data_IF_105847600424
#
_entry.id   IF_105847600424
#
_cell.length_a   1.000
_cell.length_b   1.000
_cell.length_c   1.000
_cell.angle_alpha   90.00
_cell.angle_beta   90.00
_cell.angle_gamma   90.00
#
_symmetry.space_group_name_H-M   'P 1'
#
loop_
_entity.id
_entity.type
_entity.pdbx_description
1 polymer ?
#
# COMPACT_ATOMS: atom_id res chain seq x y z
N UNK A 1 -4.82 -22.16 -13.33
CA UNK A 1 -4.50 -21.97 -12.13
C UNK A 1 -2.90 -21.35 -11.91
N UNK A 2 -2.53 -20.69 -11.13
CA UNK A 2 -1.53 -19.91 -11.78
C UNK A 2 -0.35 -20.63 -11.04
N UNK A 3 0.55 -21.33 -11.47
CA UNK A 3 1.69 -21.76 -10.93
C UNK A 3 2.70 -21.06 -9.62
N UNK A 4 2.56 -21.87 -8.37
CA UNK A 4 3.95 -21.24 -7.28
C UNK A 4 5.23 -21.12 -8.35
N UNK A 5 5.98 -19.88 -7.71
CA UNK A 5 7.31 -19.27 -8.77
C UNK A 5 8.45 -19.60 -7.60
N UNK A 6 8.90 -20.07 -8.27
CA UNK A 6 10.21 -20.11 -7.15
C UNK A 6 11.54 -18.75 -7.77
N UNK A 7 11.06 -18.13 -6.21
CA UNK A 7 12.13 -16.73 -6.65
C UNK A 7 13.92 -16.66 -6.07
N UNK A 8 14.29 -18.29 -5.67
CA UNK A 8 15.37 -18.01 -4.94
C UNK A 8 16.14 -17.94 -5.89
N UNK A 9 16.07 -18.16 -7.40
CA UNK A 9 16.72 -17.68 -8.30
C UNK A 9 16.88 -15.74 -8.95
N UNK A 10 15.95 -15.45 -8.24
CA UNK A 10 15.94 -13.91 -8.39
C UNK A 10 16.83 -13.08 -8.13
N UNK A 11 17.43 -12.44 -8.84
CA UNK A 11 18.39 -11.29 -8.16
C UNK A 11 18.13 -10.51 -7.60
N UNK A 12 18.63 -10.01 -6.50
CA UNK A 12 18.08 -8.77 -5.44
C UNK A 12 18.55 -7.87 -5.43
N UNK A 13 17.31 -6.38 -5.33
CA UNK A 13 18.28 -5.71 -5.28
C UNK A 13 17.91 -4.50 -4.24
N UNK A 14 18.68 -3.26 -4.74
CA UNK A 14 19.14 -2.40 -3.29
C UNK A 14 18.22 -1.44 -3.36
N UNK A 15 16.74 -1.70 -3.92
CA UNK A 15 15.61 -0.44 -3.76
C UNK A 15 15.08 -1.20 -3.02
N UNK A 16 14.87 0.08 -2.02
CA UNK A 16 14.39 -0.29 -0.19
C UNK A 16 13.14 0.47 -0.84
N UNK A 17 11.82 -0.52 -0.15
CA UNK A 17 10.56 -1.10 -0.25
C UNK A 17 10.13 -0.51 1.46
N UNK A 18 9.51 1.05 1.64
CA UNK A 18 8.62 0.47 2.91
C UNK A 18 8.74 -0.19 3.72
N UNK A 19 8.66 -0.04 5.22
CA UNK A 19 8.11 -0.81 6.34
C UNK A 19 9.29 -1.49 7.49
N UNK A 20 8.42 -2.29 8.31
CA UNK A 20 9.75 -3.46 8.92
C UNK A 20 10.94 -3.53 8.47
N UNK A 21 12.51 -3.61 9.02
CA UNK A 21 13.46 -3.86 8.38
C UNK A 21 13.35 -5.79 8.17
N UNK A 22 13.28 -6.20 6.87
CA UNK A 22 13.67 -7.16 6.66
C UNK A 22 12.28 -8.09 6.35
N UNK A 23 11.25 -7.03 6.28
CA UNK A 23 9.90 -7.42 5.79
C UNK A 23 9.57 -7.88 4.27
N UNK A 24 10.34 -7.03 3.66
CA UNK A 24 10.15 -6.62 2.26
C UNK A 24 11.64 -6.84 1.43
N UNK A 25 11.54 -7.26 0.22
CA UNK A 25 13.02 -7.71 -0.47
C UNK A 25 12.71 -7.54 -1.81
N UNK A 26 13.41 -6.19 -2.10
CA UNK A 26 13.29 -6.19 -3.78
C UNK A 26 14.30 -6.76 -4.70
N UNK A 27 13.21 -7.63 -5.53
CA UNK A 27 13.93 -8.75 -6.73
C UNK A 27 13.77 -7.64 -8.00
N UNK A 28 14.51 -8.53 -9.06
CA UNK A 28 13.91 -8.81 -10.58
C UNK A 28 13.86 -9.60 -10.73
N UNK A 29 12.47 -9.99 -11.14
CA UNK A 29 11.71 -10.85 -12.23
C UNK A 29 11.09 -10.71 -13.48
N UNK A 30 11.62 -11.53 -14.22
CA UNK A 30 11.59 -11.20 -15.77
C UNK A 30 12.04 -9.92 -16.26
N UNK A 31 13.00 -9.11 -15.72
CA UNK A 31 13.78 -7.79 -16.18
C UNK A 31 12.85 -7.05 -15.36
N UNK A 32 12.16 -6.83 -14.62
CA UNK A 32 11.24 -5.71 -13.86
C UNK A 32 11.32 -6.05 -12.65
N UNK A 33 11.56 -4.99 -12.24
CA UNK A 33 11.55 -4.48 -10.56
C UNK A 33 9.85 -4.87 -9.41
N UNK A 34 10.08 -6.21 -8.35
CA UNK A 34 9.09 -6.54 -7.71
C UNK A 34 9.62 -6.37 -6.47
N UNK A 35 8.95 -6.55 -5.62
CA UNK A 35 9.59 -6.71 -3.92
C UNK A 35 8.55 -7.84 -3.46
N UNK A 36 9.24 -8.65 -2.82
CA UNK A 36 8.87 -9.79 -1.83
C UNK A 36 8.25 -9.02 -0.53
N UNK A 37 7.22 -9.61 -0.01
CA UNK A 37 6.58 -9.80 1.24
C UNK A 37 6.89 -10.91 1.71
N UNK A 38 7.25 -10.90 2.99
CA UNK A 38 7.31 -12.10 3.93
C UNK A 38 6.17 -12.33 4.88
N UNK A 39 6.46 -13.92 4.94
CA UNK A 39 5.14 -13.49 6.33
C UNK A 39 6.04 -13.78 7.69
N UNK A 40 4.89 -13.00 8.49
CA UNK A 40 5.38 -12.61 10.10
C UNK A 40 5.79 -14.14 10.24
N UNK A 41 7.22 -13.93 11.05
CA UNK A 41 7.13 -15.23 12.70
C UNK A 41 5.95 -15.10 13.63
N UNK A 42 4.84 -16.52 13.62
CA UNK A 42 4.09 -16.47 14.78
C UNK A 42 4.44 -17.00 16.37
N UNK A 43 6.34 -17.11 16.22
CA UNK A 43 6.58 -17.32 17.47
C UNK A 43 6.64 -16.20 18.59
N UNK A 44 5.77 -16.84 19.40
CA UNK A 44 5.54 -16.20 20.74
C UNK A 44 3.87 -15.42 21.05
N UNK A 45 3.53 -15.29 19.92
CA UNK A 45 1.98 -15.60 19.72
C UNK A 45 0.81 -16.61 20.58
N UNK A 46 0.26 -16.04 21.14
CA UNK A 46 -0.44 -17.10 21.48
C UNK A 46 -2.13 -17.94 20.82
N UNK A 47 -2.26 -19.07 21.13
CA UNK A 47 -2.97 -20.26 20.08
C UNK A 47 -2.84 -20.30 18.81
N UNK A 48 -1.83 -19.99 18.43
CA UNK A 48 -1.15 -20.37 16.70
C UNK A 48 -0.39 -21.39 16.51
N UNK A 49 -0.65 -22.48 15.82
CA UNK A 49 -0.03 -23.74 15.65
C UNK A 49 1.02 -23.65 14.52
N UNK A 50 0.66 -22.54 13.77
CA UNK A 50 1.76 -22.22 12.20
C UNK A 50 2.49 -21.29 12.91
N UNK A 51 3.86 -21.65 11.80
CA UNK A 51 5.06 -21.03 12.00
C UNK A 51 4.80 -19.53 11.84
N UNK A 52 4.28 -19.44 10.40
CA UNK A 52 4.23 -17.89 9.89
C UNK A 52 2.70 -17.70 9.75
N UNK A 53 2.38 -16.34 9.83
CA UNK A 53 1.59 -16.22 9.46
C UNK A 53 0.22 -15.67 8.01
N UNK A 54 -0.14 -16.17 7.29
CA UNK A 54 -0.46 -16.05 5.83
C UNK A 54 -0.55 -14.69 5.22
N UNK A 55 -0.28 -13.67 5.66
CA UNK A 55 -0.30 -12.29 5.36
C UNK A 55 0.08 -12.12 3.60
N UNK A 56 0.90 -12.77 3.20
CA UNK A 56 1.28 -13.60 1.82
C UNK A 56 -0.12 -13.55 1.05
N UNK A 57 -0.58 -14.88 1.65
CA UNK A 57 -2.03 -15.29 1.01
C UNK A 57 -2.82 -13.91 0.85
N UNK A 58 -3.28 -13.38 1.88
CA UNK A 58 -4.06 -12.24 2.37
C UNK A 58 -3.73 -10.99 1.19
N UNK A 59 -2.71 -10.52 1.00
CA UNK A 59 -2.33 -9.79 -0.05
C UNK A 59 -2.83 -10.53 -0.85
N UNK A 60 -2.33 -11.64 -1.56
CA UNK A 60 -2.42 -12.09 -3.04
C UNK A 60 -4.09 -11.98 -3.31
N UNK A 61 -4.61 -12.55 -2.36
CA UNK A 61 -6.04 -12.40 -2.53
C UNK A 61 -6.99 -11.35 -2.69
N UNK A 62 -6.76 -10.64 -1.27
CA UNK A 62 -7.09 -9.29 -1.45
C UNK A 62 -6.90 -8.40 -2.85
N UNK A 63 -5.71 -8.72 -3.11
CA UNK A 63 -5.31 -8.05 -4.81
C UNK A 63 -6.13 -8.28 -6.04
N UNK A 64 -6.55 -9.83 -5.92
CA UNK A 64 -7.33 -10.38 -6.86
C UNK A 64 -8.73 -10.04 -6.95
N UNK A 65 -9.32 -9.98 -5.62
CA UNK A 65 -10.63 -9.38 -5.03
C UNK A 65 -11.30 -7.91 -5.96
N UNK A 66 -9.77 -7.02 -5.89
CA UNK A 66 -10.18 -6.00 -6.25
C UNK A 66 -10.27 -6.19 -8.17
N UNK A 67 -8.77 -6.70 -8.78
CA UNK A 67 -8.91 -7.06 -9.85
C UNK A 67 -10.03 -7.57 -10.56
N UNK A 68 -10.37 -8.88 -9.93
CA UNK A 68 -11.88 -9.11 -10.39
C UNK A 68 -13.12 -8.27 -10.34
N UNK A 69 -13.04 -6.91 -9.26
CA UNK A 69 -14.04 -5.85 -9.57
C UNK A 69 -13.48 -4.90 -10.45
N UNK A 70 -13.17 -5.14 -11.54
CA UNK A 70 -11.90 -3.66 -12.40
C UNK A 70 -11.76 -2.66 -12.04
N UNK A 71 -10.50 -2.81 -10.80
CA UNK A 71 -9.86 -2.18 -10.43
C UNK A 71 -8.35 -2.02 -10.81
N UNK A 72 -8.03 -1.46 -11.37
CA UNK A 72 -6.49 -0.87 -11.36
C UNK A 72 -5.48 -1.28 -9.67
N UNK A 73 -5.07 -2.51 -9.82
CA UNK A 73 -4.40 -2.76 -8.72
C UNK A 73 -3.12 -3.44 -8.91
N UNK A 74 -1.74 -3.34 -7.88
CA UNK A 74 -0.64 -3.44 -7.97
C UNK A 74 -1.21 -5.57 -8.79
N UNK A 75 0.06 -5.30 -9.21
CA UNK A 75 0.02 -7.48 -9.89
C UNK A 75 0.58 -7.64 -8.86
N UNK A 76 0.36 -8.98 -8.86
CA UNK A 76 0.94 -10.14 -7.53
C UNK A 76 1.03 -11.20 -7.74
N UNK A 77 2.01 -12.18 -7.19
CA UNK A 77 2.12 -13.52 -7.35
C UNK A 77 2.24 -14.09 -6.66
N UNK A 78 2.22 -15.33 -6.30
CA UNK A 78 2.60 -16.37 -5.17
C UNK A 78 4.01 -17.66 -5.51
N UNK A 79 4.57 -17.14 -4.85
CA UNK A 79 5.94 -18.46 -4.21
C UNK A 79 7.17 -18.78 -3.47
N UNK A 80 7.79 -18.88 -3.86
CA UNK A 80 8.81 -19.40 -2.39
C UNK A 80 9.82 -19.00 -2.35
N UNK A 81 10.62 -18.24 -1.76
CA UNK A 81 12.13 -17.66 -1.23
C UNK A 81 12.51 -18.11 0.26
N UNK A 82 13.89 -18.44 -0.03
CA UNK A 82 14.39 -19.29 1.41
C UNK A 82 12.85 -20.65 2.00
N UNK A 83 12.47 -21.36 1.75
CA UNK A 83 11.55 -22.15 2.06
C UNK A 83 10.53 -21.39 2.90
N UNK A 84 10.35 -20.43 2.66
CA UNK A 84 8.97 -19.46 3.17
C UNK A 84 7.81 -19.22 1.67
N UNK A 85 7.15 -19.12 2.01
CA UNK A 85 6.37 -18.74 1.12
C UNK A 85 5.67 -17.38 1.40
N UNK A 86 5.91 -16.69 0.04
CA UNK A 86 5.92 -15.00 0.03
C UNK A 86 5.10 -14.99 -1.49
N UNK A 87 4.63 -13.52 -1.08
CA UNK A 87 4.12 -12.53 -2.60
C UNK A 87 4.59 -11.66 -2.80
N UNK A 88 4.99 -11.92 -4.79
CA UNK A 88 5.79 -10.61 -5.21
C UNK A 88 4.84 -9.90 -5.54
N UNK A 89 5.10 -8.68 -5.16
CA UNK A 89 4.50 -7.29 -5.81
C UNK A 89 5.16 -6.72 -6.56
N UNK A 90 4.39 -6.47 -7.50
CA UNK A 90 5.07 -5.54 -8.85
C UNK A 90 5.42 -4.00 -8.36
N UNK A 91 6.36 -3.72 -8.84
CA UNK A 91 6.54 -2.02 -8.68
C UNK A 91 5.78 -1.47 -9.56
N UNK A 92 4.67 -0.92 -9.27
CA UNK A 92 4.58 0.14 -10.46
C UNK A 92 4.83 1.46 -10.38
N UNK A 93 5.94 1.96 -9.46
CA UNK A 93 6.55 3.13 -9.56
C UNK A 93 7.69 3.12 -10.77
N UNK A 94 8.09 4.15 -11.59
CA UNK A 94 9.53 4.30 -12.16
C UNK A 94 10.27 5.03 -12.28
N UNK A 95 11.02 5.79 -13.19
CA UNK A 95 11.70 6.98 -13.29
C UNK A 95 11.22 7.95 -13.75
N UNK A 96 9.64 7.73 -14.18
CA UNK A 96 9.01 8.78 -14.71
C UNK A 96 7.71 9.22 -13.41
N UNK A 97 7.51 8.15 -12.73
CA UNK A 97 6.51 8.29 -11.79
C UNK A 97 6.49 7.73 -10.55
N UNK A 98 6.73 8.74 -9.58
CA UNK A 98 6.73 8.52 -7.92
C UNK A 98 5.17 8.30 -7.24
N UNK A 99 5.17 7.93 -6.48
CA UNK A 99 4.29 7.72 -5.77
C UNK A 99 4.27 8.80 -4.53
N UNK A 100 3.14 9.34 -4.38
CA UNK A 100 2.73 10.09 -3.26
C UNK A 100 1.74 9.69 -1.78
N UNK A 101 1.70 8.86 -1.19
CA UNK A 101 1.18 8.72 -0.18
C UNK A 101 0.46 9.35 0.26
N UNK A 102 -1.05 9.11 0.65
CA UNK A 102 -2.10 10.42 1.41
C UNK A 102 -1.30 11.10 2.45
N UNK A 103 -0.62 10.37 3.61
CA UNK A 103 0.23 10.83 4.60
C UNK A 103 1.05 11.59 4.15
N UNK A 104 1.68 11.80 3.13
CA UNK A 104 2.36 12.94 2.84
C UNK A 104 1.95 13.89 2.42
N UNK A 105 0.86 13.83 1.69
CA UNK A 105 -0.19 14.65 1.03
C UNK A 105 -0.73 15.43 2.23
N UNK A 106 -1.84 14.42 3.30
CA UNK A 106 -2.09 15.39 4.76
C UNK A 106 -1.30 15.75 5.33
N UNK A 107 -0.23 15.57 5.57
CA UNK A 107 1.11 16.00 6.37
C UNK A 107 1.46 17.52 5.73
N UNK A 108 1.56 17.54 4.25
CA UNK A 108 1.87 18.90 3.38
C UNK A 108 0.75 19.92 3.88
N UNK A 109 -0.46 19.16 3.20
CA UNK A 109 -1.43 19.88 3.94
C UNK A 109 -1.84 20.50 5.03
N UNK A 110 -1.79 19.98 6.49
CA UNK A 110 -1.96 20.53 7.32
C UNK A 110 -1.37 21.38 7.76
N UNK A 111 0.34 21.05 7.21
CA UNK A 111 1.08 22.23 7.68
C UNK A 111 1.29 23.51 7.20
N UNK A 112 0.73 23.56 5.87
CA UNK A 112 0.34 24.88 4.88
C UNK A 112 -0.81 25.59 5.99
N UNK A 113 -1.64 25.04 6.52
CA UNK A 113 -3.16 25.38 7.19
C UNK A 113 -2.29 26.06 8.81
N UNK A 114 -1.36 25.16 9.42
CA UNK A 114 -1.30 26.07 10.38
C UNK A 114 -0.23 27.25 10.30
N UNK A 115 0.51 27.11 8.90
CA UNK A 115 1.24 28.14 8.79
C UNK A 115 -0.10 29.41 8.47
N UNK A 116 -1.12 29.12 7.85
CA UNK A 116 -2.17 30.23 6.96
C UNK A 116 -3.22 30.64 8.82
N UNK A 117 -3.30 29.46 9.54
CA UNK A 117 -3.47 30.15 10.64
C UNK A 117 -2.87 30.61 11.56
N UNK A 118 -1.61 31.03 11.75
CA UNK A 118 -0.49 30.83 12.71
C UNK A 118 -1.32 30.45 14.15
N UNK A 119 -1.57 28.94 14.04
CA UNK A 119 -1.67 28.26 15.29
C UNK A 119 -1.28 26.59 14.97
N UNK A 120 -1.25 25.83 16.01
CA UNK A 120 -0.96 24.43 15.61
C UNK A 120 -2.30 23.52 15.25
N UNK A 121 -2.75 23.40 14.31
CA UNK A 121 -3.58 22.14 14.19
C UNK A 121 -2.91 20.62 14.98
N UNK A 122 -3.74 20.52 16.30
CA UNK A 122 -3.77 19.19 17.39
C UNK A 122 -3.13 18.11 16.61
N UNK A 123 -2.10 17.78 17.05
CA UNK A 123 -1.62 15.86 16.07
C UNK A 123 -2.03 15.01 16.86
N UNK A 124 -3.43 15.61 17.15
CA UNK A 124 -4.28 13.96 17.50
C UNK A 124 -3.91 12.91 16.47
N UNK A 125 -3.27 12.98 15.26
CA UNK A 125 -3.07 11.85 14.70
C UNK A 125 -1.34 11.76 14.34
N UNK A 126 -0.75 12.29 15.43
CA UNK A 126 0.37 11.76 15.25
C UNK A 126 0.79 10.38 15.43
N UNK A 127 -0.01 9.60 16.11
CA UNK A 127 0.04 8.31 15.49
C UNK A 127 -0.18 7.95 14.33
N UNK A 128 1.20 7.08 13.71
CA UNK A 128 0.88 6.50 12.42
C UNK A 128 -0.08 5.69 11.98
N UNK A 129 -1.38 5.36 12.27
CA UNK A 129 -2.42 4.71 12.43
C UNK A 129 -3.75 5.52 12.47
N UNK A 130 -4.05 6.00 12.58
CA UNK A 130 -5.43 6.85 13.22
C UNK A 130 -5.66 7.63 12.10
N UNK A 131 -6.39 7.26 10.61
CA UNK A 131 -7.10 7.96 10.01
C UNK A 131 -8.59 8.27 10.45
N UNK A 132 -8.84 9.71 10.88
CA UNK A 132 -10.69 9.93 11.48
C UNK A 132 -10.68 10.33 10.12
N UNK A 133 -11.64 9.43 9.49
CA UNK A 133 -12.59 9.67 8.88
C UNK A 133 -12.83 11.04 8.05
N UNK A 134 -13.73 11.86 8.92
CA UNK A 134 -14.08 13.43 9.21
C UNK A 134 -12.54 13.92 8.29
N UNK A 135 -11.50 13.99 8.84
CA UNK A 135 -10.18 14.28 8.39
C UNK A 135 -10.09 14.04 6.92
N UNK A 136 -10.31 13.11 6.69
CA UNK A 136 -10.05 12.26 5.34
C UNK A 136 -10.65 13.27 4.38
N UNK A 137 -12.58 12.84 4.55
CA UNK A 137 -13.50 13.90 3.92
C UNK A 137 -12.99 15.07 3.39
N UNK A 138 -12.65 15.71 4.72
CA UNK A 138 -12.20 17.37 4.52
C UNK A 138 -10.71 17.56 3.34
N UNK A 139 -9.54 16.45 3.85
CA UNK A 139 -8.69 16.22 2.53
C UNK A 139 -9.42 15.86 1.52
N UNK A 140 -10.25 15.20 1.14
CA UNK A 140 -11.02 14.61 -0.10
C UNK A 140 -11.87 16.09 -0.66
N UNK A 141 -12.06 16.87 0.06
CA UNK A 141 -12.45 17.97 -0.52
C UNK A 141 -11.72 19.37 -0.74
N UNK A 142 -11.00 19.41 -0.09
CA UNK A 142 -10.13 20.98 -0.23
C UNK A 142 -8.93 20.72 -0.13
N UNK A 143 -7.99 19.27 -0.56
CA UNK A 143 -6.79 19.27 -0.62
C UNK A 143 -6.56 19.92 -2.03
N UNK A 144 -5.24 20.76 -1.96
CA UNK A 144 -5.78 21.24 -3.72
C UNK A 144 -4.83 20.24 -4.59
N UNK A 145 -3.95 19.58 -4.10
CA UNK A 145 -3.85 17.99 -5.29
C UNK A 145 -4.58 16.93 -5.38
N UNK A 146 -5.72 16.93 -4.38
CA UNK A 146 -6.55 15.97 -4.09
C UNK A 146 -7.74 15.98 -4.93
N UNK A 147 -8.13 17.07 -5.25
CA UNK A 147 -9.31 17.67 -5.42
C UNK A 147 -9.03 17.85 -7.21
N UNK A 148 -7.95 17.81 -7.64
CA UNK A 148 -7.62 17.47 -9.29
C UNK A 148 -8.05 16.06 -9.96
N UNK A 149 -7.96 15.31 -9.15
CA UNK A 149 -8.45 13.72 -9.50
C UNK A 149 -10.17 13.31 -9.36
N UNK A 150 -10.92 13.45 -9.88
CA UNK A 150 -12.48 14.01 -9.92
C UNK A 150 -13.08 12.43 -9.32
N UNK A 151 -12.28 11.52 -9.39
CA UNK A 151 -12.60 9.96 -8.68
C UNK A 151 -12.05 9.35 -7.56
N UNK A 152 -11.23 10.32 -6.87
CA UNK A 152 -10.17 10.05 -5.63
C UNK A 152 -11.34 9.38 -4.76
N UNK A 153 -12.52 10.58 -4.53
CA UNK A 153 -13.76 10.41 -3.57
C UNK A 153 -14.05 8.91 -3.82
N UNK A 154 -15.02 8.37 -5.00
CA UNK A 154 -15.30 7.45 -5.30
C UNK A 154 -14.49 6.41 -4.58
N UNK A 155 -12.83 6.31 -5.57
CA UNK A 155 -11.99 5.35 -5.31
C UNK A 155 -11.87 5.34 -3.72
N UNK A 156 -12.09 6.16 -2.90
CA UNK A 156 -11.70 5.88 -1.37
C UNK A 156 -13.26 5.15 -0.74
N UNK A 157 -14.06 5.45 -1.30
CA UNK A 157 -15.30 4.94 -0.50
C UNK A 157 -15.70 3.10 -1.21
N UNK A 158 -15.12 3.00 -2.31
CA UNK A 158 -14.89 1.69 -2.63
C UNK A 158 -13.87 0.98 -2.30
N UNK A 159 -12.77 1.44 -1.98
CA UNK A 159 -11.70 0.96 -0.62
C UNK A 159 -12.78 0.12 0.26
N UNK A 160 -12.89 1.32 1.01
CA UNK A 160 -13.88 1.13 2.49
C UNK A 160 -14.47 -0.38 2.28
N UNK A 161 -15.37 -0.18 1.26
CA UNK A 161 -16.72 -0.95 1.08
C UNK A 161 -15.60 -2.74 0.83
N UNK A 162 -15.02 -2.60 -0.24
CA UNK A 162 -14.21 -3.58 -0.60
C UNK A 162 -13.27 -3.92 0.70
N UNK A 163 -12.21 -3.37 1.14
CA UNK A 163 -11.82 -3.24 2.04
C UNK A 163 -12.68 -4.20 3.64
N UNK A 164 -13.64 -3.69 3.98
CA UNK A 164 -14.65 -4.48 4.33
C UNK A 164 -15.18 -5.53 4.74
N UNK A 165 -15.28 -6.53 2.67
CA UNK A 165 -15.45 -7.35 2.38
C UNK A 165 -14.69 -8.28 2.69
N UNK A 166 -13.28 -8.08 2.58
CA UNK A 166 -11.88 -9.08 2.50
C UNK A 166 -11.39 -8.98 3.83
N UNK A 167 -11.70 -8.40 4.65
CA UNK A 167 -11.52 -8.07 5.93
C UNK A 167 -10.08 -7.30 6.39
N UNK A 168 -9.45 -6.55 5.02
CA UNK A 168 -8.50 -5.67 5.19
C UNK A 168 -8.58 -4.65 6.48
N UNK A 169 -8.21 -4.89 7.59
CA UNK A 169 -8.59 -3.83 8.43
C UNK A 169 -7.28 -2.45 8.66
N UNK A 170 -6.26 -2.44 7.52
CA UNK A 170 -5.03 -1.79 8.04
C UNK A 170 -4.62 -1.39 6.62
N UNK A 171 -6.14 -0.45 6.00
CA UNK A 171 -6.03 0.74 5.32
C UNK A 171 -5.31 1.99 5.55
N UNK A 172 -4.32 1.75 5.69
CA UNK A 172 -3.81 3.06 6.66
C UNK A 172 -3.26 4.13 5.85
N UNK A 173 -3.07 5.59 6.19
CA UNK A 173 -2.46 6.26 5.28
C UNK A 173 -1.34 6.47 4.61
N UNK A 174 -1.09 5.57 4.69
CA UNK A 174 0.36 5.08 4.06
C UNK A 174 0.20 3.84 2.99
N UNK A 175 -1.06 3.17 3.13
CA UNK A 175 -1.96 2.39 2.08
C UNK A 175 -2.88 2.89 0.79
N UNK A 176 -2.76 4.03 0.61
CA UNK A 176 -2.97 4.56 -0.40
C UNK A 176 -2.49 6.24 -0.91
N UNK A 177 -3.09 6.26 -2.20
CA UNK A 177 -2.04 7.55 -2.57
C UNK A 177 -1.96 7.82 -4.05
N UNK A 178 -1.55 8.73 -4.73
CA UNK A 178 -1.49 9.09 -6.00
C UNK A 178 -0.42 8.96 -6.77
N UNK A 179 -0.31 8.75 -7.76
CA UNK A 179 1.23 8.70 -8.53
C UNK A 179 1.27 10.23 -9.26
N UNK A 180 2.68 10.83 -9.61
CA UNK A 180 2.81 11.88 -10.00
C UNK A 180 4.04 11.80 -10.75
N UNK A 181 3.98 12.09 -12.16
CA UNK A 181 5.17 12.31 -13.55
C UNK A 181 6.15 13.59 -12.93
N UNK A 182 6.76 13.43 -13.69
CA UNK A 182 8.05 14.63 -14.36
C UNK A 182 7.43 16.13 -15.08
N UNK A 183 6.07 15.72 -15.53
CA UNK A 183 5.97 17.16 -15.54
C UNK A 183 4.48 17.10 -14.90
N UNK A 184 4.64 16.84 -13.48
CA UNK A 184 3.19 17.22 -12.59
C UNK A 184 1.85 16.94 -12.51
N UNK A 185 1.51 16.02 -13.72
CA UNK A 185 0.42 15.07 -13.86
C UNK A 185 0.49 14.54 -12.83
N UNK A 186 -1.06 14.29 -12.64
CA UNK A 186 -0.98 13.40 -11.13
C UNK A 186 -2.46 12.30 -11.73
N UNK A 187 -2.34 11.23 -11.30
CA UNK A 187 -3.09 10.04 -11.37
C UNK A 187 -3.76 9.07 -10.06
N UNK A 188 -4.08 8.81 -10.31
CA UNK A 188 -4.66 7.35 -8.79
C UNK A 188 -3.44 6.03 -8.72
N UNK A 189 -3.27 6.05 -7.56
CA UNK A 189 -1.99 5.11 -8.19
C UNK A 189 -2.50 4.00 -7.63
N UNK A 190 -2.62 2.38 -8.58
CA UNK A 190 -2.91 1.24 -8.22
C UNK A 190 -3.00 0.65 -6.91
N UNK A 191 -4.41 0.48 -6.50
CA UNK A 191 -4.83 -0.38 -5.14
C UNK A 191 -3.69 -0.96 -4.68
N UNK A 192 -2.83 -0.73 -3.74
CA UNK A 192 -1.84 -1.90 -3.33
C UNK A 192 -2.39 -1.78 -1.70
N UNK A 193 -1.25 -2.79 -0.82
CA UNK A 193 -1.50 -3.00 0.65
C UNK A 193 -2.36 -3.82 0.91
N UNK A 194 -3.01 -5.00 -0.11
CA UNK A 194 -4.61 -5.15 0.18
C UNK A 194 -4.56 -6.36 1.28
N UNK A 195 -3.33 -6.68 1.92
CA UNK A 195 -3.82 -7.91 2.98
C UNK A 195 -3.46 -7.39 4.50
N UNK A 196 -4.49 -7.90 4.83
CA UNK A 196 -4.09 -7.41 6.47
C UNK A 196 -3.37 -8.53 7.31
N UNK A 197 -2.70 -7.86 8.13
CA UNK A 197 -1.65 -8.93 8.67
C UNK A 197 -1.98 -9.91 9.85
#
# INVERSE_FOLDING_TARGET
MQKIIDFNACETTLRFYGGAAGSKLGILYQGEPWFLKFPKSTKGMRRIDTSYTTAPLSEYCGSHVYEILGYDVHQTLLGIKDSKFVVACKDFTDKNHRLLEYRELKNAYNKDLEEQLDRSISESDSGMHATNLQAVMIHLDYNPVLVQLPEIKKRFWDCVVIDGFINNNDRNSGNWGILIDASKNLQLAPIYDNGAA
#
